data_IF_614676832396
#
_entry.id   IF_614676832396
#
_cell.length_a   1.000
_cell.length_b   1.000
_cell.length_c   1.000
_cell.angle_alpha   90.00
_cell.angle_beta   90.00
_cell.angle_gamma   90.00
#
_symmetry.space_group_name_H-M   'P 1'
#
loop_
_entity.id
_entity.type
_entity.pdbx_description
1 polymer ?
#
# COMPACT_ATOMS: atom_id res chain seq x y z
N UNK A 1 -21.90 -22.34 46.53
CA UNK A 1 -20.75 -21.79 45.84
C UNK A 1 -21.22 -20.62 45.25
N UNK A 2 -21.06 -19.40 45.48
CA UNK A 2 -21.63 -18.19 44.34
C UNK A 2 -21.12 -18.13 43.62
N UNK A 3 -21.56 -18.19 42.25
CA UNK A 3 -20.64 -18.36 40.81
C UNK A 3 -20.86 -17.16 40.46
N UNK A 4 -20.02 -16.17 40.58
CA UNK A 4 -19.99 -14.72 40.20
C UNK A 4 -20.59 -14.66 38.91
N UNK A 5 -21.59 -14.12 38.96
CA UNK A 5 -22.35 -13.74 37.47
C UNK A 5 -20.65 -13.14 36.27
N UNK A 6 -20.61 -13.22 35.22
CA UNK A 6 -19.47 -12.81 34.61
C UNK A 6 -20.30 -11.73 33.69
N UNK A 7 -19.97 -10.21 34.07
CA UNK A 7 -20.46 -8.90 33.76
C UNK A 7 -19.56 -8.38 32.57
N UNK A 8 -17.83 -8.86 32.38
CA UNK A 8 -17.51 -8.10 31.14
C UNK A 8 -16.48 -9.31 30.85
N UNK A 9 -16.87 -9.37 29.23
CA UNK A 9 -15.83 -10.47 28.26
C UNK A 9 -14.46 -9.54 27.90
N UNK A 10 -13.59 -9.28 28.36
CA UNK A 10 -12.56 -8.54 27.36
C UNK A 10 -11.60 -9.33 26.24
N UNK A 11 -12.09 -9.28 24.78
CA UNK A 11 -10.85 -10.12 23.78
C UNK A 11 -10.26 -9.78 23.51
N UNK A 12 -8.98 -9.92 23.90
CA UNK A 12 -7.56 -9.36 23.10
C UNK A 12 -7.47 -9.65 22.15
N UNK A 13 -6.92 -8.57 21.10
CA UNK A 13 -6.27 -9.04 19.95
C UNK A 13 -5.10 -8.59 19.15
N UNK A 14 -3.98 -9.63 19.14
CA UNK A 14 -2.58 -9.11 18.72
C UNK A 14 -2.31 -8.18 17.43
N UNK A 15 -1.18 -7.92 17.67
CA UNK A 15 -0.86 -7.16 16.11
C UNK A 15 -0.47 -7.95 15.09
N UNK A 16 0.70 -7.29 14.19
CA UNK A 16 1.52 -8.38 13.23
C UNK A 16 2.47 -9.12 13.83
N UNK A 17 3.29 -9.94 13.47
CA UNK A 17 4.20 -10.41 14.06
C UNK A 17 4.29 -10.83 15.26
N UNK A 18 2.97 -10.72 16.16
CA UNK A 18 2.52 -10.87 17.41
C UNK A 18 1.98 -12.08 17.36
N UNK A 19 1.70 -13.34 16.88
CA UNK A 19 1.25 -14.70 17.18
C UNK A 19 1.33 -15.36 18.30
N UNK A 20 2.80 -14.97 18.74
CA UNK A 20 3.08 -15.77 20.10
C UNK A 20 3.20 -14.63 20.88
N UNK A 21 2.74 -13.24 21.35
CA UNK A 21 2.42 -12.36 21.97
C UNK A 21 1.91 -12.68 23.60
N UNK A 22 2.31 -12.75 24.80
CA UNK A 22 2.12 -13.38 25.88
C UNK A 22 0.82 -12.28 26.48
N UNK A 23 1.23 -11.20 26.27
CA UNK A 23 0.16 -10.21 26.87
C UNK A 23 -1.09 -10.19 26.21
N UNK A 24 -1.47 -11.04 25.02
CA UNK A 24 -3.40 -11.44 25.61
C UNK A 24 -3.89 -12.13 26.16
N UNK A 25 -2.65 -13.07 27.22
CA UNK A 25 -3.58 -13.86 27.79
C UNK A 25 -4.11 -13.67 28.77
N UNK A 26 -4.53 -14.29 29.68
CA UNK A 26 -5.37 -13.60 31.06
C UNK A 26 -4.17 -13.80 32.33
N UNK A 27 -3.66 -14.13 32.04
CA UNK A 27 -2.10 -14.07 33.18
C UNK A 27 -1.15 -12.78 33.06
N UNK A 28 -1.46 -12.15 31.73
CA UNK A 28 -0.93 -10.95 31.41
C UNK A 28 -1.12 -9.77 32.42
N UNK A 29 -0.19 -9.34 32.11
CA UNK A 29 -0.65 -7.59 32.78
C UNK A 29 -1.32 -7.04 32.95
N UNK A 30 -1.93 -7.20 31.62
CA UNK A 30 -3.57 -6.56 31.69
C UNK A 30 -4.55 -7.69 32.07
N UNK A 31 -4.29 -8.90 31.74
CA UNK A 31 -5.62 -9.62 32.46
C UNK A 31 -5.39 -9.62 33.77
N UNK A 32 -3.88 -9.21 34.78
CA UNK A 32 -4.00 -9.16 35.87
C UNK A 32 -4.76 -7.49 36.56
N UNK A 33 -4.61 -6.90 35.63
CA UNK A 33 -5.21 -5.29 35.89
C UNK A 33 -6.55 -5.32 35.72
N UNK A 34 -6.99 -5.91 34.61
CA UNK A 34 -8.51 -6.59 34.72
C UNK A 34 -8.85 -7.41 36.34
N UNK A 35 -8.33 -8.09 36.22
CA UNK A 35 -8.99 -8.98 37.12
C UNK A 35 -8.73 -8.38 38.78
N UNK A 36 -7.73 -6.88 38.97
CA UNK A 36 -7.61 -6.94 40.46
C UNK A 36 -8.83 -5.92 40.33
N UNK A 37 -9.34 -5.18 39.05
CA UNK A 37 -10.11 -4.00 39.06
C UNK A 37 -11.57 -4.45 39.21
N UNK A 38 -11.70 -5.74 38.39
CA UNK A 38 -13.36 -6.05 38.16
C UNK A 38 -13.42 -7.20 38.86
N UNK A 39 -12.34 -8.31 39.64
CA UNK A 39 -12.78 -9.50 40.29
C UNK A 39 -12.85 -10.46 39.25
N UNK A 40 -13.65 -11.27 40.01
CA UNK A 40 -14.38 -12.77 39.19
C UNK A 40 -15.45 -12.45 37.93
N UNK A 41 -15.56 -10.96 38.22
CA UNK A 41 -16.76 -10.55 37.42
C UNK A 41 -16.37 -10.40 35.44
N UNK A 42 -14.86 -10.24 35.37
CA UNK A 42 -14.18 -10.27 34.24
C UNK A 42 -13.73 -11.89 33.63
N UNK A 43 -13.93 -11.31 32.47
CA UNK A 43 -13.31 -12.63 31.85
C UNK A 43 -12.50 -12.47 30.31
N UNK A 44 -11.16 -12.55 30.72
CA UNK A 44 -10.21 -12.12 29.47
C UNK A 44 -10.32 -13.59 28.29
N UNK A 45 -10.63 -13.16 26.92
CA UNK A 45 -10.44 -14.00 26.17
C UNK A 45 -9.16 -14.09 24.89
N UNK A 46 -8.79 -14.48 24.94
CA UNK A 46 -7.04 -14.39 23.94
C UNK A 46 -7.65 -14.70 22.63
N UNK A 47 -7.69 -13.68 21.71
CA UNK A 47 -7.89 -14.28 20.07
C UNK A 47 -6.54 -14.04 19.29
N UNK A 48 -6.29 -15.15 18.87
CA UNK A 48 -5.18 -15.60 18.00
C UNK A 48 -5.37 -15.50 16.69
N UNK A 49 -4.59 -14.49 15.89
CA UNK A 49 -4.73 -15.35 14.37
C UNK A 49 -2.89 -15.28 13.77
N UNK A 50 -2.77 -15.07 12.38
CA UNK A 50 -1.54 -15.40 11.59
C UNK A 50 -0.53 -14.24 11.93
N UNK A 51 -0.98 -12.70 12.55
CA UNK A 51 0.17 -11.95 12.09
C UNK A 51 0.51 -11.63 11.29
N UNK A 52 0.14 -11.80 10.03
CA UNK A 52 1.39 -11.82 8.40
C UNK A 52 0.66 -10.39 8.33
N UNK A 53 1.66 -9.29 7.81
CA UNK A 53 1.51 -8.07 7.27
C UNK A 53 0.84 -7.89 6.03
N UNK A 54 -0.32 -8.30 5.63
CA UNK A 54 -1.03 -8.27 4.32
C UNK A 54 -2.37 -8.35 4.21
N UNK A 55 -2.98 -7.04 3.61
CA UNK A 55 -4.84 -7.52 3.59
C UNK A 55 -5.32 -8.66 3.21
N UNK A 56 -4.88 -9.71 2.80
CA UNK A 56 -6.08 -10.84 2.98
C UNK A 56 -5.63 -11.76 4.30
N UNK A 57 -4.70 -11.51 5.10
CA UNK A 57 -4.39 -12.27 6.55
C UNK A 57 -5.38 -11.51 7.48
N UNK A 58 -5.37 -10.03 7.28
CA UNK A 58 -6.28 -9.21 8.14
C UNK A 58 -7.95 -9.92 7.64
N UNK A 59 -8.22 -9.61 6.33
CA UNK A 59 -9.82 -10.23 5.70
C UNK A 59 -9.95 -11.79 6.66
N UNK A 60 -8.84 -12.49 6.73
CA UNK A 60 -9.52 -13.82 7.33
C UNK A 60 -9.29 -13.66 8.72
N UNK A 61 -8.45 -12.56 9.38
CA UNK A 61 -8.39 -12.52 10.69
C UNK A 61 -9.58 -12.12 10.99
N UNK A 62 -10.68 -11.05 10.46
CA UNK A 62 -11.66 -10.81 10.61
C UNK A 62 -12.78 -11.79 10.78
N UNK A 63 -13.14 -12.61 9.50
CA UNK A 63 -13.64 -13.88 9.74
C UNK A 63 -13.90 -14.04 10.80
N UNK A 64 -12.72 -15.09 11.38
CA UNK A 64 -12.03 -15.93 12.34
C UNK A 64 -12.63 -14.87 13.92
N UNK A 65 -12.19 -13.49 14.12
CA UNK A 65 -12.48 -13.02 15.19
C UNK A 65 -14.30 -12.57 15.46
N UNK A 66 -15.31 -12.51 13.97
CA UNK A 66 -16.39 -12.82 14.33
C UNK A 66 -17.13 -13.61 15.11
N UNK A 67 -16.44 -15.06 14.36
CA UNK A 67 -16.96 -16.21 14.32
C UNK A 67 -16.03 -16.27 16.46
N UNK A 68 -15.66 -15.88 16.60
CA UNK A 68 -15.20 -16.01 18.03
C UNK A 68 -16.05 -15.23 19.38
N UNK A 69 -16.09 -13.85 18.56
CA UNK A 69 -16.95 -13.12 19.44
C UNK A 69 -18.06 -13.47 19.43
N UNK A 70 -19.02 -14.12 18.23
CA UNK A 70 -20.43 -14.58 18.20
C UNK A 70 -20.70 -15.74 19.16
N UNK A 71 -19.35 -16.51 19.06
CA UNK A 71 -19.62 -17.80 20.74
C UNK A 71 -19.30 -17.57 21.68
N UNK A 72 -18.39 -16.38 22.08
CA UNK A 72 -18.28 -15.79 23.70
C UNK A 72 -19.87 -14.83 24.09
N UNK A 73 -20.36 -14.30 23.04
CA UNK A 73 -21.95 -13.81 23.30
C UNK A 73 -22.86 -14.49 23.32
N UNK A 74 -22.81 -15.58 22.69
CA UNK A 74 -23.90 -16.94 23.20
C UNK A 74 -23.49 -17.53 24.31
N UNK A 75 -22.06 -18.08 24.82
CA UNK A 75 -21.30 -18.03 26.10
C UNK A 75 -21.72 -17.09 27.58
N UNK A 76 -21.56 -15.99 27.28
CA UNK A 76 -21.75 -14.55 28.19
C UNK A 76 -22.92 -14.00 27.54
N UNK A 77 -24.15 -14.33 27.76
CA UNK A 77 -24.87 -13.48 27.34
C UNK A 77 -25.88 -12.52 27.64
N UNK A 78 -25.39 -12.11 29.07
CA UNK A 78 -25.22 -10.80 30.26
C UNK A 78 -24.56 -10.48 30.11
N UNK A 79 -22.88 -10.19 29.73
CA UNK A 79 -22.01 -9.45 30.15
C UNK A 79 -21.95 -8.98 28.67
N UNK A 80 -21.02 -7.68 29.04
CA UNK A 80 -20.92 -6.61 28.24
C UNK A 80 -19.19 -7.30 27.44
N UNK A 81 -19.17 -7.04 26.27
CA UNK A 81 -18.12 -7.68 25.63
C UNK A 81 -17.39 -6.12 25.00
N UNK A 82 -15.83 -6.24 25.28
CA UNK A 82 -15.61 -5.52 24.90
C UNK A 82 -14.16 -5.90 24.11
N UNK A 83 -13.36 -5.08 23.34
CA UNK A 83 -11.95 -5.58 22.24
C UNK A 83 -10.87 -4.78 22.64
N UNK A 84 -9.99 -5.30 23.22
CA UNK A 84 -8.29 -4.24 23.49
C UNK A 84 -7.72 -5.35 22.48
N UNK A 85 -6.75 -4.17 21.46
CA UNK A 85 -6.56 -4.75 20.30
C UNK A 85 -5.67 -3.72 20.23
N UNK A 86 -4.32 -4.38 19.48
CA UNK A 86 -2.97 -3.70 19.59
C UNK A 86 -2.49 -3.66 18.10
N UNK A 87 -2.15 -2.56 17.57
CA UNK A 87 -1.32 -2.63 16.33
C UNK A 87 -2.11 -2.72 15.48
N UNK A 88 -1.77 -3.70 14.68
CA UNK A 88 -2.71 -3.97 13.07
C UNK A 88 -3.84 -4.77 13.42
N UNK A 89 -4.19 -5.40 15.14
CA UNK A 89 -4.97 -5.54 15.43
C UNK A 89 -6.39 -4.73 15.14
N UNK A 90 -6.15 -3.78 16.00
CA UNK A 90 -7.28 -2.63 15.61
C UNK A 90 -7.81 -2.96 14.42
N UNK A 91 -7.36 -2.85 13.18
CA UNK A 91 -7.83 -2.84 11.70
C UNK A 91 -8.54 -4.21 12.13
N UNK A 92 -8.15 -5.18 12.44
CA UNK A 92 -9.27 -6.46 12.07
C UNK A 92 -10.17 -6.30 13.19
N UNK A 93 -10.11 -5.31 14.64
CA UNK A 93 -11.12 -5.41 15.52
C UNK A 93 -12.12 -4.51 14.52
N UNK A 94 -11.70 -3.49 13.53
CA UNK A 94 -12.85 -2.55 12.97
C UNK A 94 -13.41 -2.94 11.72
N UNK A 95 -12.86 -3.93 11.70
CA UNK A 95 -12.84 -4.63 9.87
C UNK A 95 -13.97 -5.80 10.31
N UNK A 96 -13.81 -6.29 11.63
CA UNK A 96 -15.03 -7.49 11.83
C UNK A 96 -16.20 -6.61 12.61
N UNK A 97 -16.12 -5.38 13.39
CA UNK A 97 -17.61 -5.12 13.49
C UNK A 97 -18.00 -3.92 12.38
N UNK A 98 -17.81 -4.49 11.31
CA UNK A 98 -18.61 -4.08 10.15
C UNK A 98 -19.94 -5.03 9.81
N UNK A 99 -19.77 -5.55 10.52
CA UNK A 99 -21.37 -6.78 10.82
C UNK A 99 -21.62 -6.05 11.85
N UNK A 100 -23.08 -5.07 11.75
CA UNK A 100 -23.82 -4.10 12.06
C UNK A 100 -24.04 -5.05 13.72
N UNK A 101 -24.40 -6.30 13.18
CA UNK A 101 -25.36 -7.08 14.81
C UNK A 101 -24.54 -7.15 15.78
N UNK A 102 -22.74 -7.41 15.06
CA UNK A 102 -21.94 -7.57 15.94
C UNK A 102 -21.86 -6.79 16.91
N UNK A 103 -21.33 -5.43 15.49
CA UNK A 103 -21.19 -4.15 16.47
C UNK A 103 -22.13 -3.30 17.43
N UNK A 104 -23.53 -3.98 17.36
CA UNK A 104 -23.88 -3.69 18.30
C UNK A 104 -23.87 -3.87 19.82
N UNK A 105 -23.58 -5.05 19.90
CA UNK A 105 -23.51 -6.39 20.74
C UNK A 105 -22.24 -5.54 21.45
N UNK A 106 -21.19 -5.07 21.19
CA UNK A 106 -19.78 -4.54 21.48
C UNK A 106 -19.68 -3.65 22.20
N UNK A 107 -19.54 -3.02 23.71
CA UNK A 107 -19.95 -2.01 24.49
C UNK A 107 -18.80 -1.05 23.76
N UNK A 108 -17.62 -1.51 23.47
CA UNK A 108 -16.43 -0.63 23.41
C UNK A 108 -15.01 -1.36 22.78
N UNK A 109 -14.11 -0.65 21.69
CA UNK A 109 -12.75 -1.15 21.56
C UNK A 109 -11.68 -0.49 22.06
N UNK A 110 -11.24 -0.65 22.63
CA UNK A 110 -9.82 0.08 22.95
C UNK A 110 -8.61 -0.22 21.81
N UNK A 111 -7.96 0.34 21.24
CA UNK A 111 -7.02 0.68 20.18
C UNK A 111 -5.59 0.88 20.75
N UNK A 112 -5.03 -0.11 21.17
CA UNK A 112 -3.23 0.21 21.32
C UNK A 112 -2.04 0.39 20.40
N UNK A 113 -1.59 1.39 20.05
CA UNK A 113 -0.27 1.92 18.84
C UNK A 113 -1.26 1.44 17.42
N UNK A 114 -2.55 1.50 17.36
CA UNK A 114 -3.52 0.90 15.96
C UNK A 114 -2.91 1.97 14.77
N UNK A 115 -2.16 1.30 14.01
CA UNK A 115 -2.16 2.50 12.83
C UNK A 115 -3.63 2.31 11.82
N UNK A 116 -4.60 2.79 11.92
CA UNK A 116 -5.78 3.26 11.08
C UNK A 116 -5.23 3.14 9.60
N UNK A 117 -5.76 2.00 8.84
CA UNK A 117 -5.13 1.59 7.28
C UNK A 117 -6.84 2.53 6.74
N UNK A 118 -6.41 3.66 6.08
CA UNK A 118 -7.19 4.55 5.49
C UNK A 118 -7.35 4.24 3.96
N UNK A 119 -8.50 3.90 3.29
CA UNK A 119 -8.00 3.81 1.87
C UNK A 119 -8.96 4.50 0.45
N UNK A 120 -8.45 5.40 -0.49
CA UNK A 120 -9.11 6.52 -1.38
C UNK A 120 -8.80 6.15 -2.46
N UNK A 121 -9.89 5.90 -3.17
CA UNK A 121 -9.54 5.81 -4.84
C UNK A 121 -8.69 6.95 -5.14
N UNK A 122 -8.19 6.87 -6.21
CA UNK A 122 -7.35 8.06 -6.77
C UNK A 122 -8.23 8.23 -8.31
N UNK A 123 -8.64 9.42 -8.65
CA UNK A 123 -9.20 9.86 -9.39
C UNK A 123 -8.15 10.10 -10.78
N UNK A 124 -7.58 9.41 -10.93
CA UNK A 124 -6.38 9.15 -12.19
C UNK A 124 -7.32 9.62 -14.12
N UNK A 125 -6.85 9.96 -14.34
CA UNK A 125 -7.43 10.03 -15.47
C UNK A 125 -7.38 8.98 -16.56
N UNK A 126 -8.41 8.40 -17.24
CA UNK A 126 -8.50 6.87 -17.24
C UNK A 126 -7.64 6.63 -18.70
N UNK A 127 -7.36 7.91 -19.44
CA UNK A 127 -6.62 7.63 -20.61
C UNK A 127 -5.45 7.44 -20.48
N UNK A 128 -4.87 8.20 -19.29
CA UNK A 128 -2.93 8.54 -18.94
C UNK A 128 -2.89 7.46 -18.56
N UNK A 129 -3.54 6.87 -17.69
CA UNK A 129 -3.36 5.36 -16.97
C UNK A 129 -3.32 4.26 -17.82
N UNK A 130 -3.88 4.34 -18.66
CA UNK A 130 -3.80 3.26 -19.81
C UNK A 130 -2.58 3.37 -20.56
N UNK A 131 -2.50 4.05 -20.92
CA UNK A 131 -1.33 4.17 -21.95
C UNK A 131 0.64 4.61 -20.90
N UNK A 132 0.39 5.14 -19.68
CA UNK A 132 1.44 5.12 -19.25
C UNK A 132 1.93 3.67 -18.44
N UNK A 133 0.27 3.08 -18.20
CA UNK A 133 0.73 1.62 -17.89
C UNK A 133 1.33 0.40 -18.65
N UNK A 134 0.73 0.39 -20.28
CA UNK A 134 0.64 0.11 -21.23
C UNK A 134 2.40 0.16 -21.46
N UNK A 135 2.80 1.00 -21.86
CA UNK A 135 4.25 1.89 -21.84
C UNK A 135 5.37 1.42 -20.97
N UNK A 136 4.61 1.42 -19.52
CA UNK A 136 5.91 0.50 -18.96
C UNK A 136 6.03 -0.99 -18.71
N UNK A 137 4.83 -1.23 -19.13
CA UNK A 137 5.21 -2.84 -19.46
C UNK A 137 5.74 -3.19 -20.46
N UNK A 138 5.53 -2.64 -21.54
CA UNK A 138 6.15 -2.74 -22.98
C UNK A 138 7.74 -2.13 -22.49
N UNK A 139 8.35 -1.95 -21.53
CA UNK A 139 9.53 -1.51 -21.71
C UNK A 139 9.97 -2.85 -20.72
N UNK A 140 9.50 -2.81 -19.17
CA UNK A 140 9.73 -4.33 -18.72
C UNK A 140 9.71 -5.37 -19.79
N UNK A 141 8.78 -5.52 -20.27
CA UNK A 141 9.18 -6.73 -21.29
C UNK A 141 10.11 -6.34 -22.62
N UNK A 142 10.45 -5.07 -22.95
CA UNK A 142 11.80 -4.93 -23.87
C UNK A 142 13.12 -5.43 -23.24
N UNK A 143 13.03 -4.74 -21.67
CA UNK A 143 14.26 -5.06 -21.17
C UNK A 143 14.38 -6.64 -20.60
N UNK A 144 13.07 -7.26 -20.50
CA UNK A 144 13.35 -8.75 -19.96
C UNK A 144 13.50 -9.59 -21.67
N UNK A 145 13.07 -9.29 -22.64
CA UNK A 145 13.60 -9.49 -24.12
C UNK A 145 14.98 -9.56 -24.17
N UNK A 146 16.02 -8.36 -23.85
CA UNK A 146 17.44 -8.23 -24.04
C UNK A 146 17.70 -9.25 -23.14
N UNK A 147 17.28 -9.25 -21.94
CA UNK A 147 18.07 -9.89 -20.82
C UNK A 147 17.71 -11.28 -21.22
N UNK A 148 16.54 -11.84 -21.72
CA UNK A 148 16.38 -13.06 -21.98
C UNK A 148 17.02 -13.52 -23.56
N UNK A 149 17.32 -12.62 -24.47
CA UNK A 149 18.28 -12.56 -25.63
C UNK A 149 19.49 -12.86 -25.56
N UNK A 150 20.44 -12.11 -24.77
CA UNK A 150 21.43 -12.12 -23.79
C UNK A 150 22.21 -13.67 -23.62
N UNK A 151 20.73 -14.00 -21.64
CA UNK A 151 21.11 -15.21 -21.68
C UNK A 151 21.08 -16.30 -22.65
N UNK A 152 19.79 -16.33 -23.78
CA UNK A 152 19.49 -17.76 -24.68
C UNK A 152 20.62 -17.51 -25.87
N UNK A 153 21.50 -16.47 -26.01
CA UNK A 153 22.71 -16.46 -27.17
C UNK A 153 23.53 -17.40 -26.99
N UNK A 154 23.41 -18.07 -25.80
CA UNK A 154 24.42 -19.36 -25.52
C UNK A 154 23.32 -20.68 -26.36
N UNK A 155 22.38 -20.73 -26.60
CA UNK A 155 21.54 -21.78 -26.45
C UNK A 155 21.58 -21.83 -28.28
N UNK A 156 22.45 -23.15 -28.94
CA UNK A 156 22.29 -23.47 -30.04
C UNK A 156 20.74 -24.62 -30.65
N UNK A 157 20.19 -24.32 -31.55
CA UNK A 157 20.18 -23.52 -32.55
C UNK A 157 19.61 -22.22 -32.30
N UNK A 158 19.69 -21.07 -33.12
CA UNK A 158 19.50 -20.22 -33.03
C UNK A 158 17.75 -19.64 -33.07
N UNK A 159 17.14 -19.82 -34.34
CA UNK A 159 15.83 -20.08 -34.34
C UNK A 159 15.01 -20.90 -32.94
N UNK A 160 15.50 -21.55 -32.07
CA UNK A 160 14.87 -21.81 -30.78
C UNK A 160 14.67 -21.07 -30.58
N UNK A 161 16.01 -20.03 -29.94
CA UNK A 161 15.78 -18.65 -29.14
C UNK A 161 14.89 -17.48 -29.52
N UNK A 162 14.94 -17.51 -30.74
CA UNK A 162 13.89 -16.67 -31.13
C UNK A 162 12.29 -16.97 -31.40
N UNK A 163 12.38 -18.52 -31.39
CA UNK A 163 10.21 -19.08 -31.08
C UNK A 163 10.41 -18.58 -29.70
N UNK A 164 11.02 -18.80 -28.48
CA UNK A 164 11.20 -18.58 -27.47
C UNK A 164 10.76 -17.02 -26.81
N UNK A 165 11.74 -16.50 -27.24
CA UNK A 165 11.32 -15.21 -27.09
C UNK A 165 10.30 -14.30 -27.48
N UNK A 166 9.80 -15.03 -29.33
CA UNK A 166 8.55 -14.45 -29.62
C UNK A 166 7.09 -15.04 -28.46
N UNK A 167 7.22 -16.48 -28.25
CA UNK A 167 6.24 -17.13 -27.62
C UNK A 167 6.16 -16.35 -26.08
N UNK A 168 7.14 -16.12 -25.41
CA UNK A 168 7.33 -15.24 -24.23
C UNK A 168 6.64 -13.89 -24.25
N UNK A 169 6.92 -13.25 -25.62
CA UNK A 169 6.47 -11.51 -25.82
C UNK A 169 4.63 -11.91 -26.05
N UNK A 170 4.42 -12.87 -26.78
CA UNK A 170 2.45 -12.97 -26.65
C UNK A 170 2.17 -13.23 -25.32
N UNK A 171 3.27 -14.70 -24.49
CA UNK A 171 2.27 -14.62 -22.97
C UNK A 171 2.19 -13.59 -22.51
N UNK A 172 3.19 -12.61 -22.65
CA UNK A 172 3.19 -11.96 -21.66
C UNK A 172 2.54 -10.41 -21.81
N UNK A 173 2.32 -10.66 -23.77
CA UNK A 173 1.17 -9.56 -23.58
C UNK A 173 -0.29 -9.93 -23.41
N UNK A 174 -0.54 -10.38 -23.21
CA UNK A 174 -1.86 -11.65 -23.32
C UNK A 174 -1.90 -11.27 -21.52
N UNK A 175 -1.07 -11.90 -20.27
CA UNK A 175 -0.99 -11.56 -19.16
C UNK A 175 -1.22 -10.28 -18.99
N UNK A 176 -0.21 -9.12 -19.22
CA UNK A 176 -0.59 -7.61 -19.27
C UNK A 176 -1.91 -7.14 -19.44
N UNK A 177 -2.58 -7.59 -20.40
CA UNK A 177 -3.76 -7.56 -20.98
C UNK A 177 -4.95 -7.90 -20.05
N UNK A 178 -4.89 -9.07 -19.15
CA UNK A 178 -5.35 -9.65 -18.20
C UNK A 178 -5.47 -8.78 -16.94
N UNK A 179 -4.51 -8.58 -16.67
CA UNK A 179 -4.01 -8.04 -15.44
C UNK A 179 -4.44 -6.22 -15.27
N UNK A 180 -4.78 -5.39 -16.51
CA UNK A 180 -4.94 -4.47 -16.58
C UNK A 180 -6.57 -4.33 -16.30
N UNK A 181 -7.25 -5.44 -16.91
CA UNK A 181 -8.64 -5.72 -17.15
C UNK A 181 -8.73 -5.63 -16.13
N UNK A 182 -8.45 -6.47 -14.93
CA UNK A 182 -8.64 -6.69 -14.06
C UNK A 182 -8.40 -5.90 -12.38
N UNK A 183 -7.49 -4.81 -13.03
CA UNK A 183 -6.47 -4.34 -12.00
C UNK A 183 -7.32 -3.08 -11.14
N UNK A 184 -8.18 -2.69 -11.81
CA UNK A 184 -9.57 -1.80 -11.48
C UNK A 184 -10.42 -2.48 -10.56
N UNK A 185 -10.98 -3.64 -10.98
CA UNK A 185 -11.66 -4.35 -9.86
C UNK A 185 -10.59 -5.22 -8.69
N UNK A 186 -9.90 -5.31 -9.05
CA UNK A 186 -9.08 -5.92 -7.64
C UNK A 186 -8.70 -4.37 -7.11
N UNK A 187 -8.36 -3.05 -7.30
CA UNK A 187 -8.22 -1.98 -6.18
C UNK A 187 -9.58 -1.94 -5.67
N UNK A 188 -10.85 -2.09 -6.01
CA UNK A 188 -11.75 -1.43 -5.70
C UNK A 188 -12.54 -2.57 -4.28
N UNK A 189 -12.04 -3.90 -4.79
CA UNK A 189 -11.92 -5.18 -3.66
C UNK A 189 -11.13 -4.66 -2.84
N UNK A 190 -9.99 -4.58 -2.57
CA UNK A 190 -8.84 -4.13 -1.74
C UNK A 190 -9.62 -2.67 -1.09
N UNK A 191 -10.12 -1.21 -1.78
CA UNK A 191 -10.74 -0.44 -0.85
C UNK A 191 -11.51 -0.89 -0.13
N UNK A 192 -12.71 -1.61 -0.41
CA UNK A 192 -14.15 -2.22 0.35
C UNK A 192 -13.01 -3.19 1.33
N UNK A 193 -12.29 -3.86 1.43
CA UNK A 193 -12.00 -4.72 2.88
C UNK A 193 -11.22 -3.92 2.97
N UNK A 194 -10.25 -2.44 3.21
CA UNK A 194 -9.77 -2.09 3.75
C UNK A 194 -10.78 -0.64 4.75
N UNK A 195 -12.19 -0.80 4.36
CA UNK A 195 -12.99 -0.03 5.31
C UNK A 195 -13.19 -0.15 6.45
N UNK A 196 -12.82 0.86 7.24
CA UNK A 196 -13.33 0.45 8.83
C UNK A 196 -14.68 0.41 9.15
N UNK A 197 -15.46 0.35 10.17
CA UNK A 197 -16.29 0.35 10.91
C UNK A 197 -15.91 1.52 11.37
N UNK A 198 -18.37 2.30 11.58
CA UNK A 198 -18.01 4.03 12.54
C UNK A 198 -18.43 3.32 14.04
N UNK A 199 -17.81 3.48 14.50
CA UNK A 199 -17.88 3.75 16.08
C UNK A 199 -18.69 5.49 16.54
N UNK A 200 -19.32 4.35 17.74
CA UNK A 200 -19.37 6.61 18.32
C UNK A 200 -18.20 6.91 19.16
N UNK A 201 -18.13 7.88 19.80
CA UNK A 201 -16.74 8.18 20.38
C UNK A 201 -16.47 7.73 21.36
N UNK A 202 -17.53 7.33 22.59
CA UNK A 202 -17.57 7.04 24.10
C UNK A 202 -17.14 5.62 23.07
N UNK A 203 -17.67 4.69 22.63
CA UNK A 203 -17.09 3.18 22.24
C UNK A 203 -15.71 2.96 21.92
N UNK A 204 -14.79 3.93 21.77
CA UNK A 204 -13.63 3.92 21.07
C UNK A 204 -12.63 4.72 21.71
N UNK A 205 -11.92 3.58 22.58
CA UNK A 205 -10.37 4.11 23.45
C UNK A 205 -9.08 4.02 22.55
N UNK A 206 -8.92 5.64 21.96
CA UNK A 206 -7.05 5.60 21.57
C UNK A 206 -5.83 5.81 22.31
N UNK A 207 -5.21 4.75 22.34
CA UNK A 207 -3.91 5.07 23.16
C UNK A 207 -2.95 5.14 22.37
N UNK A 208 -1.73 5.83 22.48
CA UNK A 208 -0.40 5.86 21.94
C UNK A 208 0.65 6.22 22.26
N UNK A 209 1.74 5.59 21.79
CA UNK A 209 2.94 5.91 22.28
C UNK A 209 3.93 7.16 21.33
N UNK A 210 4.25 8.05 21.34
CA UNK A 210 4.84 9.65 20.08
C UNK A 210 5.98 8.43 20.01
N UNK A 211 6.37 8.73 18.91
CA UNK A 211 7.72 8.20 18.24
C UNK A 211 8.01 6.66 18.32
N UNK A 212 6.61 5.85 18.38
CA UNK A 212 6.85 4.36 17.99
C UNK A 212 7.64 4.40 16.59
N UNK A 213 8.26 3.13 16.70
CA UNK A 213 9.18 2.59 15.34
C UNK A 213 7.77 2.24 14.47
N UNK A 214 7.09 1.86 14.52
CA UNK A 214 6.03 1.06 13.41
C UNK A 214 5.28 2.40 12.91
N UNK A 215 5.50 3.78 13.34
CA UNK A 215 5.21 5.14 12.78
C UNK A 215 5.76 5.73 12.08
N UNK A 216 7.09 5.55 12.56
CA UNK A 216 8.09 5.44 11.36
C UNK A 216 8.02 5.01 10.23
N UNK A 217 8.24 3.49 10.24
CA UNK A 217 7.73 2.42 9.28
C UNK A 217 6.51 3.14 8.25
N UNK A 218 5.33 3.39 9.23
CA UNK A 218 4.34 3.70 8.16
C UNK A 218 4.10 5.00 7.55
N UNK A 219 4.84 6.22 8.03
CA UNK A 219 5.69 7.87 7.42
C UNK A 219 6.37 7.03 5.86
N UNK A 220 7.62 6.51 6.14
CA UNK A 220 8.37 5.74 4.82
C UNK A 220 6.93 5.16 3.99
N UNK A 221 6.27 4.30 3.90
CA UNK A 221 5.59 3.52 3.46
C UNK A 221 4.48 4.75 2.91
N UNK A 222 4.35 5.88 3.31
CA UNK A 222 3.40 7.02 2.67
C UNK A 222 4.22 7.94 1.86
N UNK A 223 5.46 7.96 2.36
CA UNK A 223 6.32 9.20 1.45
C UNK A 223 6.58 8.32 -0.17
N UNK A 224 6.82 6.89 0.12
CA UNK A 224 7.06 6.23 -0.87
C UNK A 224 5.58 5.84 -1.75
N UNK A 225 4.29 5.55 -1.38
CA UNK A 225 3.10 5.79 -2.40
C UNK A 225 3.21 7.70 -2.98
N UNK A 226 2.77 8.51 -2.23
CA UNK A 226 3.14 9.50 -3.03
C UNK A 226 4.46 10.54 -3.41
N UNK A 227 5.26 9.50 -3.43
CA UNK A 227 6.30 10.17 -4.23
C UNK A 227 6.18 9.21 -5.84
N UNK A 228 5.04 8.02 -5.79
CA UNK A 228 4.81 7.24 -6.83
C UNK A 228 3.70 8.07 -7.62
N UNK A 229 3.02 8.30 -6.70
CA UNK A 229 2.28 9.96 -7.23
C UNK A 229 2.41 10.64 -8.24
N UNK A 230 3.11 11.54 -7.11
CA UNK A 230 4.01 12.78 -7.78
C UNK A 230 4.88 12.64 -9.51
N UNK A 231 5.50 11.00 -9.53
CA UNK A 231 5.89 10.82 -10.56
C UNK A 231 4.98 10.91 -11.84
N UNK A 232 4.07 9.80 -11.37
CA UNK A 232 2.77 9.95 -12.35
C UNK A 232 2.30 11.30 -13.22
N UNK A 233 1.63 12.58 -11.79
CA UNK A 233 1.47 13.13 -12.38
C UNK A 233 2.58 14.18 -13.19
N UNK A 234 3.90 14.15 -12.73
CA UNK A 234 4.77 14.80 -13.45
C UNK A 234 5.16 14.13 -14.95
N UNK A 235 4.91 12.87 -14.94
CA UNK A 235 5.14 11.99 -16.41
C UNK A 235 3.61 12.82 -17.28
N UNK A 236 2.27 12.80 -16.86
CA UNK A 236 1.51 13.39 -17.58
C UNK A 236 1.19 14.95 -17.57
N UNK A 237 1.98 15.60 -16.99
CA UNK A 237 2.24 17.15 -17.28
C UNK A 237 3.78 17.27 -18.19
N UNK A 238 4.78 16.33 -18.25
CA UNK A 238 5.39 16.54 -19.36
C UNK A 238 4.71 15.78 -20.67
N UNK A 239 4.06 15.29 -20.60
CA UNK A 239 3.43 15.01 -21.83
C UNK A 239 2.26 15.87 -22.30
N UNK A 240 1.39 16.61 -21.54
CA UNK A 240 1.37 18.04 -21.97
C UNK A 240 1.49 18.89 -22.21
N UNK A 241 2.79 19.07 -22.13
CA UNK A 241 3.88 20.08 -22.35
C UNK A 241 4.50 19.54 -23.51
N UNK A 242 4.62 18.83 -23.96
CA UNK A 242 5.50 18.48 -25.05
C UNK A 242 3.98 18.10 -26.16
N UNK A 243 3.04 18.06 -25.78
CA UNK A 243 1.83 18.10 -27.14
C UNK A 243 1.55 19.15 -27.37
N UNK A 244 1.62 20.40 -26.18
CA UNK A 244 1.37 22.01 -26.32
C UNK A 244 2.01 22.34 -27.46
N UNK A 245 3.89 21.82 -27.44
CA UNK A 245 4.42 22.44 -27.79
C UNK A 245 4.99 22.14 -29.12
N UNK A 246 4.28 21.02 -29.44
CA UNK A 246 4.69 20.24 -31.07
C UNK A 246 3.14 20.89 -31.87
N UNK A 247 1.70 20.94 -31.11
CA UNK A 247 0.62 21.90 -31.60
C UNK A 247 0.81 23.06 -31.83
N UNK A 248 2.06 24.01 -31.21
CA UNK A 248 2.67 25.39 -31.43
C UNK A 248 3.53 25.31 -32.71
N UNK A 249 4.45 24.54 -33.02
CA UNK A 249 5.60 23.80 -34.07
C UNK A 249 4.91 24.01 -35.03
N UNK A 250 3.36 22.92 -35.24
CA UNK A 250 3.00 22.71 -36.33
C UNK A 250 2.46 23.73 -37.07
N UNK A 251 2.18 24.80 -36.94
CA UNK A 251 1.86 26.38 -37.14
C UNK A 251 3.26 27.02 -38.22
N UNK A 252 4.01 26.43 -37.69
CA UNK A 252 5.04 27.26 -37.87
C UNK A 252 6.33 26.17 -39.22
N UNK A 253 5.35 25.72 -40.50
CA UNK A 253 5.75 24.80 -41.17
C UNK A 253 7.53 25.20 -41.84
N UNK A 254 8.01 26.07 -42.03
CA UNK A 254 9.54 26.88 -42.22
C UNK A 254 10.05 26.32 -40.99
N UNK A 255 9.94 26.85 -39.68
CA UNK A 255 10.82 26.48 -38.90
C UNK A 255 10.97 24.57 -38.47
N UNK A 256 10.24 23.71 -39.22
CA UNK A 256 9.79 22.76 -38.58
C UNK A 256 10.42 22.02 -39.83
N UNK A 257 10.42 22.40 -41.30
CA UNK A 257 11.24 22.34 -42.93
C UNK A 257 12.65 22.45 -42.63
N UNK A 258 13.39 23.96 -41.50
CA UNK A 258 14.42 23.53 -41.55
C UNK A 258 15.05 22.71 -39.99
N UNK A 259 14.28 22.59 -39.47
CA UNK A 259 14.60 21.33 -38.10
C UNK A 259 14.60 19.93 -38.72
N UNK A 260 14.10 19.46 -40.22
CA UNK A 260 14.06 18.09 -40.80
C UNK A 260 15.42 18.32 -41.35
N UNK A 261 15.92 18.85 -42.12
CA UNK A 261 16.60 19.11 -43.08
C UNK A 261 17.77 19.23 -42.13
N UNK A 262 18.05 19.91 -40.80
CA UNK A 262 18.90 20.21 -39.88
C UNK A 262 19.48 19.05 -39.06
N UNK A 263 17.88 18.32 -38.61
CA UNK A 263 17.82 16.89 -37.69
C UNK A 263 18.64 15.94 -38.85
N UNK A 264 18.49 15.64 -40.31
CA UNK A 264 19.15 14.71 -41.14
C UNK A 264 20.17 14.98 -41.78
N UNK A 265 20.74 15.94 -41.56
CA UNK A 265 22.54 16.23 -41.24
C UNK A 265 22.89 15.60 -40.11
N UNK A 266 22.53 16.28 -39.09
CA UNK A 266 23.02 15.47 -37.83
C UNK A 266 23.01 13.82 -37.67
N UNK A 267 21.88 13.49 -37.98
CA UNK A 267 22.05 11.93 -38.15
C UNK A 267 22.66 11.35 -39.29
N UNK A 268 23.00 12.04 -40.48
CA UNK A 268 23.88 11.32 -41.26
C UNK A 268 25.01 11.86 -40.76
N UNK A 269 25.79 12.76 -39.94
CA UNK A 269 27.09 12.85 -39.25
C UNK A 269 27.30 12.05 -38.54
N UNK A 270 26.09 11.67 -37.20
CA UNK A 270 26.38 10.61 -36.16
C UNK A 270 26.64 9.07 -37.01
N UNK A 271 26.01 8.69 -37.77
CA UNK A 271 26.07 7.37 -38.64
C UNK A 271 28.01 7.54 -38.96
N UNK A 272 28.02 8.40 -39.68
CA UNK A 272 29.79 8.45 -40.17
C UNK A 272 30.31 8.54 -39.05
N UNK A 273 30.12 9.19 -37.75
CA UNK A 273 30.84 9.36 -36.89
C UNK A 273 31.06 7.87 -36.00
N UNK A 274 30.07 7.25 -35.71
CA UNK A 274 29.81 5.88 -34.80
C UNK A 274 31.24 4.96 -36.14
N UNK A 275 30.44 4.75 -37.14
CA UNK A 275 31.24 4.40 -38.54
C UNK A 275 32.52 4.50 -38.11
N UNK A 276 33.27 5.72 -37.64
CA UNK A 276 34.88 6.37 -37.54
C UNK A 276 35.32 5.98 -36.42
N UNK A 277 34.35 5.67 -35.28
CA UNK A 277 34.77 5.23 -34.00
C UNK A 277 34.68 3.54 -33.90
N UNK A 278 34.34 3.21 -34.59
CA UNK A 278 33.82 1.68 -34.64
C UNK A 278 33.37 1.36 -33.37
N UNK A 279 32.45 2.26 -33.12
CA UNK A 279 31.29 1.96 -32.13
C UNK A 279 30.36 -0.03 -32.29
N UNK A 280 30.28 -0.53 -31.24
CA UNK A 280 29.73 -2.03 -31.32
C UNK A 280 28.21 -1.39 -32.30
N UNK A 281 28.18 -2.51 -32.88
CA UNK A 281 27.03 -2.89 -34.04
C UNK A 281 25.67 -2.34 -33.03
N UNK A 282 25.23 -2.78 -32.22
CA UNK A 282 24.07 -2.89 -31.30
C UNK A 282 23.95 -1.51 -31.07
N UNK A 283 25.35 -0.93 -30.10
CA UNK A 283 24.88 0.57 -29.92
C UNK A 283 24.27 1.70 -30.68
N UNK A 284 25.29 1.58 -31.65
CA UNK A 284 25.25 2.06 -33.08
C UNK A 284 23.49 2.22 -33.68
N UNK A 285 23.04 0.93 -33.79
CA UNK A 285 21.96 0.96 -34.27
C UNK A 285 20.47 1.78 -33.51
N UNK A 286 20.88 1.43 -31.72
CA UNK A 286 20.20 1.92 -31.13
C UNK A 286 20.12 3.80 -31.03
N UNK A 287 21.21 3.62 -31.49
CA UNK A 287 21.40 5.51 -31.25
C UNK A 287 20.66 5.86 -32.72
N UNK A 288 21.49 5.56 -33.89
CA UNK A 288 20.55 5.62 -35.14
C UNK A 288 19.00 5.65 -35.02
N UNK A 289 18.54 4.55 -34.55
CA UNK A 289 16.87 4.36 -34.38
C UNK A 289 16.02 5.37 -34.15
N UNK A 290 17.13 6.32 -32.78
CA UNK A 290 16.69 6.71 -31.65
C UNK A 290 16.78 8.72 -32.43
N UNK A 291 17.85 8.73 -33.15
CA UNK A 291 17.99 9.69 -33.96
C UNK A 291 17.25 10.10 -34.91
N UNK A 292 16.72 8.68 -35.72
CA UNK A 292 16.29 9.32 -36.57
C UNK A 292 14.46 9.05 -36.26
N UNK A 293 14.36 9.21 -35.16
CA UNK A 293 12.91 9.31 -34.63
C UNK A 293 12.94 10.88 -34.26
N UNK A 294 13.84 11.04 -33.29
CA UNK A 294 13.98 12.43 -32.93
C UNK A 294 14.24 13.71 -33.87
N UNK A 295 15.30 13.52 -34.66
CA UNK A 295 15.53 14.26 -35.80
C UNK A 295 14.90 14.09 -37.28
N UNK A 296 14.27 13.23 -37.59
CA UNK A 296 13.27 13.17 -39.22
C UNK A 296 12.17 12.66 -38.72
N UNK A 297 11.41 11.77 -37.89
CA UNK A 297 10.13 11.34 -38.16
C UNK A 297 9.53 12.48 -37.13
N UNK A 298 9.93 13.25 -36.24
CA UNK A 298 9.21 13.90 -35.48
C UNK A 298 8.77 15.63 -36.24
N UNK A 299 10.14 15.86 -36.63
CA UNK A 299 9.56 17.09 -37.64
C UNK A 299 8.54 16.72 -39.02
N UNK A 300 9.16 15.85 -38.99
CA UNK A 300 8.18 15.36 -40.18
C UNK A 300 6.55 14.97 -39.92
N UNK A 301 6.27 14.18 -39.03
CA UNK A 301 4.47 13.75 -38.63
C UNK A 301 4.36 15.11 -38.16
N UNK A 302 4.92 16.41 -37.18
CA UNK A 302 4.74 17.17 -37.30
C UNK A 302 4.54 18.47 -37.81
N UNK A 303 4.90 18.52 -39.04
CA UNK A 303 4.45 19.20 -40.25
C UNK A 303 2.97 18.56 -40.67
N UNK A 304 2.83 17.53 -40.90
CA UNK A 304 1.54 16.72 -41.31
C UNK A 304 0.63 16.83 -40.39
N UNK A 305 0.92 16.84 -39.14
CA UNK A 305 -0.24 17.48 -38.65
C UNK A 305 -0.30 16.37 -37.22
N UNK A 306 0.19 15.35 -37.85
CA UNK A 306 0.43 13.65 -36.52
C UNK A 306 0.89 14.11 -35.34
N UNK A 307 0.64 15.09 -35.00
CA UNK A 307 1.58 15.64 -32.99
C UNK A 307 1.45 14.71 -32.21
N UNK A 308 0.42 13.91 -32.28
CA UNK A 308 0.12 12.49 -31.12
C UNK A 308 1.01 11.61 -31.44
N UNK A 309 1.26 11.46 -32.53
CA UNK A 309 1.89 10.28 -33.00
C UNK A 309 3.93 10.94 -33.15
N UNK A 310 3.85 11.63 -33.69
CA UNK A 310 5.32 12.34 -33.09
C UNK A 310 5.50 12.41 -32.33
N UNK A 311 4.48 12.59 -30.84
CA UNK A 311 5.02 12.69 -29.11
C UNK A 311 4.88 11.18 -28.57
N UNK A 312 4.13 10.16 -29.53
CA UNK A 312 4.13 9.06 -29.26
C UNK A 312 5.39 8.19 -28.37
N UNK A 313 6.47 7.87 -28.61
CA UNK A 313 8.06 7.29 -28.54
C UNK A 313 8.59 8.36 -27.75
N UNK A 314 8.76 9.54 -27.30
CA UNK A 314 9.09 10.45 -26.46
C UNK A 314 8.51 10.53 -25.59
N UNK A 315 6.83 10.56 -25.72
CA UNK A 315 6.33 10.08 -24.20
C UNK A 315 6.30 8.54 -23.93
N UNK A 316 6.57 7.65 -24.70
CA UNK A 316 6.37 5.74 -24.37
C UNK A 316 7.74 6.20 -23.28
N UNK A 317 9.23 6.73 -24.17
CA UNK A 317 10.18 6.59 -23.12
C UNK A 317 9.96 7.63 -21.74
N UNK A 318 10.17 8.50 -21.69
CA UNK A 318 9.38 9.28 -20.14
C UNK A 318 8.51 8.45 -19.76
N UNK A 319 7.19 8.08 -20.18
CA UNK A 319 6.57 7.14 -19.88
C UNK A 319 7.11 6.31 -18.76
N UNK A 320 7.80 5.16 -20.00
CA UNK A 320 8.62 3.86 -19.24
C UNK A 320 9.39 4.13 -18.22
N UNK A 321 10.83 5.36 -18.45
CA UNK A 321 11.22 5.96 -17.19
C UNK A 321 10.99 5.96 -15.88
N UNK A 322 9.90 6.65 -16.09
CA UNK A 322 8.92 7.24 -14.72
C UNK A 322 8.06 5.86 -14.18
N UNK A 323 7.84 5.08 -14.56
CA UNK A 323 7.05 3.61 -14.69
C UNK A 323 8.01 2.80 -13.80
N UNK A 324 9.05 2.39 -14.07
CA UNK A 324 9.93 1.50 -13.95
C UNK A 324 10.58 2.18 -12.49
N UNK A 325 10.51 3.96 -12.11
CA UNK A 325 11.33 4.60 -10.96
C UNK A 325 9.85 3.77 -9.89
N UNK A 326 8.70 3.98 -10.74
CA UNK A 326 7.71 3.65 -9.48
C UNK A 326 7.41 1.92 -9.40
N UNK A 327 8.20 1.55 -10.33
CA UNK A 327 7.47 0.03 -10.06
C UNK A 327 9.05 -0.56 -8.64
N UNK A 328 10.11 0.55 -8.77
CA UNK A 328 10.98 -0.46 -7.96
C UNK A 328 10.65 0.50 -6.94
N UNK A 329 10.23 1.65 -6.73
CA UNK A 329 9.71 2.43 -5.37
C UNK A 329 8.44 1.58 -4.56
N UNK A 330 7.44 0.70 -5.64
CA UNK A 330 6.48 0.09 -5.20
C UNK A 330 6.79 -1.11 -4.55
N UNK A 331 8.14 -1.83 -5.25
CA UNK A 331 8.80 -3.19 -4.20
C UNK A 331 9.06 -2.89 -2.94
N UNK A 332 9.62 -1.48 -2.67
CA UNK A 332 9.75 -1.28 -1.26
C UNK A 332 8.50 -1.34 -0.40
N UNK A 333 7.09 -1.43 -1.11
CA UNK A 333 6.19 -1.71 0.15
C UNK A 333 5.47 -2.92 0.12
N UNK A 334 6.58 -4.40 -0.76
CA UNK A 334 6.31 -5.26 -0.53
C UNK A 334 5.82 -6.04 1.01
N UNK A 335 6.67 -5.44 2.17
CA UNK A 335 6.57 -5.77 3.53
C UNK A 335 5.03 -5.53 4.02
N UNK A 336 4.48 -4.59 3.53
CA UNK A 336 2.78 -4.11 3.78
C UNK A 336 1.97 -5.21 2.75
N UNK A 337 2.70 -6.21 2.20
CA UNK A 337 1.65 -7.17 1.67
C UNK A 337 1.39 -6.50 -0.18
N UNK A 338 2.07 -7.34 -1.09
CA UNK A 338 1.95 -7.57 -2.58
C UNK A 338 0.57 -6.49 -3.14
N UNK A 339 -0.50 -6.92 -2.65
CA UNK A 339 -1.41 -5.96 -2.80
C UNK A 339 -1.38 -4.60 -2.76
N UNK A 340 -0.96 -4.42 -1.69
CA UNK A 340 -0.76 -2.62 -1.52
C UNK A 340 0.20 -2.14 -2.75
N UNK A 341 1.31 -3.07 -2.73
CA UNK A 341 2.21 -2.55 -3.93
C UNK A 341 2.03 -2.34 -5.13
N UNK A 342 0.87 -3.71 -5.67
CA UNK A 342 0.24 -3.33 -6.68
C UNK A 342 -0.93 -2.06 -6.94
N UNK A 343 -1.61 -1.86 -5.66
CA UNK A 343 -2.56 -0.96 -5.52
C UNK A 343 -2.59 0.36 -5.67
N UNK A 344 -1.13 0.82 -5.29
CA UNK A 344 -0.47 1.81 -4.97
C UNK A 344 -0.74 3.10 -6.04
N UNK A 345 -0.99 2.86 -6.76
CA UNK A 345 -1.11 4.08 -8.40
C UNK A 345 -2.39 3.84 -8.44
N UNK A 346 -3.52 3.21 -8.00
CA UNK A 346 -4.94 2.99 -8.09
C UNK A 346 -5.35 3.96 -6.55
N UNK A 347 -4.98 3.43 -5.33
CA UNK A 347 -5.59 3.61 -4.38
C UNK A 347 -4.28 4.33 -3.47
N UNK A 348 -4.91 5.28 -2.85
CA UNK A 348 -4.26 6.15 -1.96
C UNK A 348 -4.24 5.52 -0.77
N UNK A 349 -3.43 4.72 -0.06
CA UNK A 349 -3.75 4.10 1.16
C UNK A 349 -2.40 4.55 2.48
N UNK A 350 -3.29 5.54 3.52
CA UNK A 350 -2.74 5.65 4.25
C UNK A 350 -2.78 5.19 5.71
N UNK A 351 -1.67 5.42 6.52
CA UNK A 351 -2.08 4.76 7.86
C UNK A 351 -2.26 5.82 8.83
N UNK A 352 -3.44 6.22 9.57
CA UNK A 352 -3.58 7.48 10.22
C UNK A 352 -3.69 6.93 11.69
N UNK A 353 -3.34 7.67 12.55
CA UNK A 353 -3.45 8.09 14.48
C UNK A 353 -5.04 7.55 14.41
N UNK A 354 -5.72 8.16 13.76
CA UNK A 354 -7.35 7.93 14.23
C UNK A 354 -8.08 7.50 13.02
N UNK A 355 -9.45 6.38 13.11
CA UNK A 355 -10.21 6.19 12.18
C UNK A 355 -11.15 7.57 12.04
N UNK A 356 -11.35 7.72 10.65
CA UNK A 356 -12.28 8.58 9.64
C UNK A 356 -12.96 9.15 10.92
N UNK A 357 -12.98 10.81 11.43
CA UNK A 357 -13.77 11.01 12.26
C UNK A 357 -13.17 12.45 13.35
N UNK A 358 -14.20 12.85 14.08
CA UNK A 358 -13.21 13.55 15.39
C UNK A 358 -13.23 12.44 16.96
N UNK A 359 -11.69 12.27 17.16
CA UNK A 359 -11.83 11.61 18.46
C UNK A 359 -10.63 12.34 19.09
N UNK A 360 -10.45 11.66 20.71
CA UNK A 360 -10.19 11.82 21.56
C UNK A 360 -9.06 11.04 21.33
N UNK A 361 -7.31 11.25 21.56
CA UNK A 361 -6.36 9.89 21.19
C UNK A 361 -5.79 10.99 22.89
N UNK A 362 -5.46 9.46 23.30
CA UNK A 362 -4.30 9.40 24.71
C UNK A 362 -3.17 9.02 24.34
N UNK A 363 -2.29 9.90 24.68
CA UNK A 363 -0.94 9.76 24.33
C UNK A 363 -0.44 9.59 25.95
N UNK A 364 0.63 8.19 25.48
CA UNK A 364 1.40 7.62 27.07
C UNK A 364 2.21 7.88 26.30
N UNK A 365 3.42 8.45 27.28
CA UNK A 365 4.80 8.45 27.60
C UNK A 365 5.16 7.28 28.31
N UNK A 366 5.60 6.09 27.77
CA UNK A 366 6.14 5.06 28.02
C UNK A 366 7.32 4.97 29.39
N UNK A 367 7.47 4.80 30.76
CA UNK A 367 8.21 4.97 31.30
C UNK A 367 9.75 3.98 30.08
N UNK A 368 10.39 5.35 29.98
CA UNK A 368 11.79 4.83 29.51
C UNK A 368 12.46 4.28 31.12
N UNK A 369 12.51 2.38 30.82
CA UNK A 369 13.05 1.62 31.70
C UNK A 369 15.12 2.47 31.62
N UNK A 370 15.52 2.64 32.30
CA UNK A 370 16.96 3.18 32.56
C UNK A 370 18.03 2.08 31.78
N UNK A 371 18.29 2.43 30.19
CA UNK A 371 19.02 1.27 29.51
C UNK A 371 20.24 1.35 30.00
N UNK A 372 20.88 0.48 30.62
CA UNK A 372 22.33 0.33 30.57
C UNK A 372 22.88 0.04 29.29
N UNK A 373 24.06 0.35 28.93
CA UNK A 373 24.40 0.23 27.86
C UNK A 373 24.72 -1.20 27.68
N UNK A 374 24.12 -1.80 26.53
CA UNK A 374 24.29 -2.99 26.37
C UNK A 374 22.95 -4.25 26.42
N UNK A 375 21.49 -3.33 26.98
CA UNK A 375 20.59 -3.80 26.52
C UNK A 375 20.17 -3.71 25.36
N UNK A 376 19.18 -4.27 25.31
CA UNK A 376 18.18 -4.39 23.89
C UNK A 376 17.05 -3.76 24.08
N UNK A 377 16.76 -2.72 23.71
CA UNK A 377 15.70 -1.63 24.56
C UNK A 377 14.38 -2.62 23.76
N UNK A 378 13.02 -3.03 24.32
CA UNK A 378 11.71 -3.17 23.84
C UNK A 378 11.43 -2.09 22.72
N UNK A 379 10.82 -2.74 21.86
CA UNK A 379 10.18 -1.47 20.97
C UNK A 379 9.53 -0.65 21.47
N UNK A 380 9.18 0.37 21.57
CA UNK A 380 8.48 1.71 22.20
C UNK A 380 6.77 1.11 21.85
N UNK A 381 6.59 0.87 20.31
CA UNK A 381 5.02 0.19 20.40
C UNK A 381 4.62 -0.94 20.82
N UNK A 382 5.77 -1.53 21.10
CA UNK A 382 4.99 -3.28 22.20
C UNK A 382 5.20 -2.68 23.22
N UNK A 383 5.17 -1.56 24.38
CA UNK A 383 5.49 -1.21 25.72
C UNK A 383 4.20 -0.93 26.02
N UNK A 384 3.04 -0.72 25.07
CA UNK A 384 1.82 0.47 25.44
C UNK A 384 1.55 -0.28 25.88
N UNK A 385 1.23 -1.63 25.58
CA UNK A 385 0.29 -3.04 26.11
C UNK A 385 0.58 -3.00 28.04
N UNK A 386 2.08 -2.64 28.08
CA UNK A 386 2.17 -3.23 29.79
C UNK A 386 2.64 -2.13 30.27
N UNK A 387 2.48 -0.58 29.70
CA UNK A 387 2.45 0.30 30.94
C UNK A 387 1.32 0.31 31.49
N UNK A 388 2.24 0.78 33.18
CA UNK A 388 0.84 0.93 34.00
C UNK A 388 -0.20 2.10 33.72
N UNK A 389 -0.09 3.37 33.09
CA UNK A 389 -0.76 4.11 33.13
C UNK A 389 -1.81 4.05 31.94
N UNK A 390 -1.13 2.96 30.84
CA UNK A 390 -2.27 2.18 29.57
C UNK A 390 -3.09 1.20 30.50
N UNK A 391 -2.79 0.66 31.39
CA UNK A 391 -3.55 -0.48 31.49
C UNK A 391 -4.74 0.31 32.80
N UNK A 392 -4.51 1.22 33.35
CA UNK A 392 -5.40 1.81 34.32
C UNK A 392 -6.29 2.75 33.04
N UNK A 393 -5.77 3.41 32.25
CA UNK A 393 -6.76 3.92 31.27
C UNK A 393 -7.90 3.31 30.50
N UNK A 394 -7.17 1.59 29.96
CA UNK A 394 -8.43 1.00 29.86
C UNK A 394 -9.40 0.41 31.10
N UNK A 395 -8.98 0.42 32.01
CA UNK A 395 -9.80 -0.12 33.31
C UNK A 395 -10.95 0.86 33.63
N UNK A 396 -10.37 1.92 33.53
CA UNK A 396 -10.93 3.26 33.21
C UNK A 396 -12.16 3.58 32.76
N UNK A 397 -11.94 3.23 31.31
CA UNK A 397 -12.66 3.41 30.17
C UNK A 397 -13.70 2.48 30.10
N UNK A 398 -13.46 1.13 30.64
CA UNK A 398 -14.04 0.13 30.70
C UNK A 398 -15.39 0.28 31.62
N UNK A 399 -14.80 0.62 32.55
CA UNK A 399 -16.01 1.29 34.04
C UNK A 399 -16.58 2.49 33.72
N UNK A 400 -16.58 3.51 32.78
CA UNK A 400 -17.22 4.77 32.49
C UNK A 400 -18.05 4.51 31.35
N UNK A 401 -18.04 3.36 30.41
CA UNK A 401 -18.82 3.26 29.39
C UNK A 401 -19.58 1.83 30.00
N UNK A 402 -19.63 1.52 30.96
CA UNK A 402 -20.70 0.85 31.52
C UNK A 402 -21.50 1.52 32.19
N UNK A 403 -21.27 2.62 32.83
CA UNK A 403 -22.06 3.47 33.38
C UNK A 403 -23.13 4.31 32.33
N UNK A 404 -22.45 4.58 31.33
CA UNK A 404 -23.35 5.69 30.06
C UNK A 404 -24.82 4.74 29.21
N UNK A 405 -24.16 3.21 29.43
CA UNK A 405 -25.45 2.62 28.88
C UNK A 405 -26.36 2.32 29.98
N UNK A 406 -25.97 1.80 30.77
CA UNK A 406 -27.16 1.89 31.57
C UNK A 406 -27.83 3.37 31.86
N UNK A 407 -27.49 4.04 32.08
CA UNK A 407 -28.10 5.81 32.16
C UNK A 407 -28.91 6.24 30.74
N UNK A 408 -28.74 5.53 29.77
CA UNK A 408 -29.04 5.98 28.35
C UNK A 408 -30.48 4.75 27.76
N UNK A 409 -30.68 3.60 29.29
CA UNK A 409 -31.78 2.46 28.85
C UNK A 409 -32.65 2.74 29.85
#
# INVERSE_FOLDING_TARGET
MNHSVVRRVVTTVHGTYAKHATWVEPDSKLGKALAQRFGAGVVVASFRWSGRNNPSARAEAKDKLREHLHCLQIKYKQAQHYIVAHSHGGNVAFYALRDEALRDKIAGVACLATPFLVSRPRVLGSKGVTAHVAGAVGLLLLVLLFLARWWLSAFEPAWLSELMIFAFLLFSMGLVGVLLKNWRTFAERLHRALQLATLSQERLLIVRAPGDEASAALLFFQFVSQLSVRLYVLSYQLHERLLGLLNRWSGHHVQLLAALVGGFVLYVGVIFGAIALKMPTEATVTIVILLAWLCVAVPALTLIGWTDVAAGPVQFMIGALLFTIIIILSITLLPFGWQVALSNILLDITAETTPPGTWIVHQIEPMRSQVQAGDVQPLQHSVVYEDPHSLSLICDWIEHTEITVHAGG
#
